data_IF_635932752553
#
_entry.id   IF_635932752553
#
_cell.length_a   1.000
_cell.length_b   1.000
_cell.length_c   1.000
_cell.angle_alpha   90.00
_cell.angle_beta   90.00
_cell.angle_gamma   90.00
#
_symmetry.space_group_name_H-M   'P 1'
#
loop_
_entity.id
_entity.type
_entity.pdbx_description
1 polymer ?
#
# COMPACT_ATOMS: atom_id res chain seq x y z
N UNK A 1 -13.22 -0.46 30.46
CA UNK A 1 -13.27 0.43 30.00
C UNK A 1 -13.26 0.12 27.80
N UNK A 2 -14.11 0.56 27.26
CA UNK A 2 -13.69 -0.24 25.59
C UNK A 2 -12.45 0.83 25.25
N UNK A 3 -11.91 -0.38 24.86
CA UNK A 3 -10.50 0.52 23.52
C UNK A 3 -11.50 1.33 22.64
N UNK A 4 -11.66 2.93 22.77
CA UNK A 4 -12.92 3.53 21.68
C UNK A 4 -12.70 2.95 20.43
N UNK A 5 -11.18 2.93 19.91
CA UNK A 5 -11.26 2.15 18.60
C UNK A 5 -10.33 1.28 18.16
N UNK A 6 -10.34 0.13 18.72
CA UNK A 6 -9.36 -0.80 18.46
C UNK A 6 -9.97 -1.51 16.89
N UNK A 7 -9.03 -1.07 15.75
CA UNK A 7 -9.72 -1.69 14.80
C UNK A 7 -9.10 -2.81 14.24
N UNK A 8 -9.53 -3.79 13.67
CA UNK A 8 -9.20 -5.49 13.17
C UNK A 8 -9.04 -5.62 11.92
N UNK A 9 -8.69 -5.45 11.48
CA UNK A 9 -8.77 -5.12 9.56
C UNK A 9 -8.88 -7.28 9.37
N UNK A 10 -8.86 -8.10 10.12
CA UNK A 10 -8.90 -9.71 10.35
C UNK A 10 -10.44 -10.10 10.55
N UNK A 11 -10.99 -10.62 8.79
CA UNK A 11 -12.15 -11.59 9.13
C UNK A 11 -12.07 -12.85 10.75
N UNK A 12 -10.78 -13.17 9.70
CA UNK A 12 -10.20 -14.72 10.50
C UNK A 12 -8.77 -14.37 10.60
N UNK A 13 -8.42 -15.35 11.36
CA UNK A 13 -6.56 -15.67 11.37
C UNK A 13 -5.70 -15.62 9.95
N UNK A 14 -6.33 -15.74 8.99
CA UNK A 14 -6.05 -15.82 7.68
C UNK A 14 -6.26 -15.35 7.09
N UNK A 15 -7.56 -14.42 6.79
CA UNK A 15 -8.16 -13.34 6.00
C UNK A 15 -8.39 -11.83 7.06
N UNK A 16 -7.99 -10.85 5.59
CA UNK A 16 -8.07 -9.58 6.19
C UNK A 16 -8.69 -8.88 5.13
N UNK A 17 -9.59 -7.32 5.44
CA UNK A 17 -10.45 -6.41 4.42
C UNK A 17 -9.48 -6.05 3.65
N UNK A 18 -9.32 -4.98 3.02
CA UNK A 18 -8.89 -3.37 2.40
C UNK A 18 -9.75 -2.41 2.82
N UNK A 19 -10.20 -2.69 3.96
CA UNK A 19 -11.03 -1.63 4.60
C UNK A 19 -10.45 -1.45 6.21
N UNK A 20 -10.70 -0.33 6.91
CA UNK A 20 -10.21 -0.22 7.94
C UNK A 20 -10.29 -0.94 9.14
N UNK A 21 -11.34 -1.56 8.91
CA UNK A 21 -11.42 -2.45 9.82
C UNK A 21 -12.78 -3.55 9.14
N UNK A 22 -12.49 -4.90 9.49
CA UNK A 22 -13.99 -6.15 9.32
C UNK A 22 -14.96 -5.78 9.77
N UNK A 23 -15.23 -5.10 11.02
CA UNK A 23 -16.45 -5.43 11.78
C UNK A 23 -16.53 -3.78 12.66
N UNK A 24 -17.83 -3.20 13.25
CA UNK A 24 -17.73 -2.17 13.53
C UNK A 24 -18.01 -0.88 12.81
N UNK A 25 -18.06 0.51 13.64
CA UNK A 25 -18.73 1.65 12.77
C UNK A 25 -17.65 2.06 12.15
N UNK A 26 -16.68 1.83 11.79
CA UNK A 26 -15.22 1.58 10.66
C UNK A 26 -15.13 0.44 9.53
N UNK A 27 -15.74 -0.13 9.60
CA UNK A 27 -16.04 -1.22 9.00
C UNK A 27 -16.96 -0.90 7.96
N UNK A 28 -16.85 0.09 7.03
CA UNK A 28 -17.51 0.52 5.80
C UNK A 28 -17.16 0.33 4.79
N UNK A 29 -17.77 0.17 3.65
CA UNK A 29 -16.99 -0.02 2.75
C UNK A 29 -18.14 0.69 0.95
N UNK A 30 -17.15 0.79 0.02
CA UNK A 30 -18.15 1.95 -0.83
C UNK A 30 -19.60 1.02 -1.44
N UNK A 31 -19.71 -0.20 -0.96
CA UNK A 31 -20.97 -0.64 -1.64
C UNK A 31 -21.46 -0.47 -0.17
N UNK A 32 -21.45 -0.28 1.02
CA UNK A 32 -22.42 0.31 1.63
C UNK A 32 -21.41 1.32 2.94
N UNK A 33 -21.24 2.49 1.98
CA UNK A 33 -20.80 3.97 2.67
C UNK A 33 -21.21 4.19 4.13
N UNK A 34 -20.77 5.16 4.76
CA UNK A 34 -21.15 5.53 5.72
C UNK A 34 -22.32 6.72 5.98
N UNK A 35 -23.35 6.75 6.33
CA UNK A 35 -24.65 7.54 6.55
C UNK A 35 -23.94 9.11 6.16
N UNK A 36 -23.00 9.70 6.81
CA UNK A 36 -22.19 10.93 6.71
C UNK A 36 -20.42 11.01 7.00
N UNK A 37 -20.40 11.89 6.54
CA UNK A 37 -18.77 12.51 6.65
C UNK A 37 -18.11 12.02 7.49
N UNK A 38 -18.68 12.62 8.52
CA UNK A 38 -17.70 11.96 9.91
C UNK A 38 -17.05 11.49 10.01
N UNK A 39 -17.39 9.76 9.23
CA UNK A 39 -16.43 8.80 9.65
C UNK A 39 -15.35 8.62 9.60
N UNK A 40 -15.13 9.28 7.94
CA UNK A 40 -13.89 9.82 7.71
C UNK A 40 -12.73 10.83 8.20
N UNK A 41 -13.25 11.37 9.63
CA UNK A 41 -12.28 12.05 10.58
C UNK A 41 -11.03 10.55 11.13
N UNK A 42 -11.63 9.65 11.03
CA UNK A 42 -10.68 8.42 12.10
C UNK A 42 -10.72 7.31 10.57
N UNK A 43 -10.43 8.03 9.60
CA UNK A 43 -10.21 7.67 8.19
C UNK A 43 -8.04 7.31 8.39
N UNK A 44 -8.07 8.23 9.02
CA UNK A 44 -6.32 8.79 9.65
C UNK A 44 -5.91 7.31 10.51
N UNK A 45 -5.41 6.65 11.05
CA UNK A 45 -4.97 6.18 12.20
C UNK A 45 -3.71 6.81 12.57
N UNK A 46 -4.20 7.72 13.20
CA UNK A 46 -2.83 8.99 13.94
C UNK A 46 -2.17 7.36 14.85
N UNK A 47 -1.48 7.11 15.56
CA UNK A 47 -0.55 6.62 16.59
C UNK A 47 -1.30 7.35 17.77
N UNK A 48 -1.26 8.56 17.30
CA UNK A 48 -1.58 9.38 19.24
C UNK A 48 -3.07 9.70 19.06
N UNK A 49 -3.64 9.26 18.64
CA UNK A 49 -5.13 9.09 18.77
C UNK A 49 -5.42 8.21 19.68
N UNK A 50 -4.22 7.26 19.93
CA UNK A 50 -4.33 6.31 20.86
C UNK A 50 -3.96 5.92 22.28
N UNK A 51 -3.19 7.06 21.89
CA UNK A 51 -1.97 7.64 23.61
C UNK A 51 -3.15 8.39 24.45
N UNK A 52 -3.05 7.49 25.34
CA UNK A 52 -4.10 8.45 26.18
C UNK A 52 -3.61 9.35 27.29
N UNK A 53 -2.62 9.54 27.00
CA UNK A 53 -1.32 10.97 27.13
C UNK A 53 -1.63 12.22 26.60
N UNK A 54 -1.86 11.75 25.15
CA UNK A 54 -2.19 12.63 23.54
C UNK A 54 -2.97 13.03 23.54
N UNK A 55 -4.07 14.89 24.31
CA UNK A 55 -5.05 15.09 24.03
C UNK A 55 -5.15 15.72 22.52
N UNK A 56 -5.03 14.71 21.29
CA UNK A 56 -5.01 15.90 20.17
C UNK A 56 -6.41 15.98 19.37
N UNK A 57 -6.37 17.06 19.69
CA UNK A 57 -7.80 18.02 19.30
C UNK A 57 -7.82 17.97 17.89
N UNK A 58 -6.72 17.94 16.92
CA UNK A 58 -6.67 18.26 15.55
C UNK A 58 -7.71 17.15 15.05
N UNK A 59 -8.74 17.45 13.88
CA UNK A 59 -9.40 16.48 13.13
C UNK A 59 -8.15 16.71 11.74
N UNK A 60 -8.41 15.43 10.92
CA UNK A 60 -8.07 15.29 9.75
C UNK A 60 -8.95 14.40 9.09
N UNK A 61 -8.94 14.46 7.44
CA UNK A 61 -9.81 14.16 6.68
C UNK A 61 -9.21 13.19 5.75
N UNK A 62 -9.45 12.12 5.66
CA UNK A 62 -8.21 11.41 4.74
C UNK A 62 -7.25 11.64 5.33
N UNK A 63 -7.12 12.26 6.40
CA UNK A 63 -5.76 12.99 6.62
C UNK A 63 -5.23 14.37 6.12
N UNK A 64 -5.87 14.90 5.35
CA UNK A 64 -5.48 15.96 5.08
C UNK A 64 -6.29 17.02 6.16
N UNK A 65 -5.07 17.65 6.78
CA UNK A 65 -5.60 18.97 7.37
C UNK A 65 -6.67 20.26 7.32
N UNK A 66 -7.10 19.95 5.74
CA UNK A 66 -8.09 20.77 5.75
C UNK A 66 -8.92 20.44 4.55
N UNK A 67 -10.58 19.84 5.03
CA UNK A 67 -11.59 19.32 4.33
C UNK A 67 -11.47 19.43 2.59
N UNK A 68 -11.12 20.70 1.74
CA UNK A 68 -11.21 20.71 0.75
C UNK A 68 -10.12 19.78 0.26
N UNK A 69 -8.74 19.79 0.44
CA UNK A 69 -7.78 19.11 -0.21
C UNK A 69 -7.53 17.70 -0.45
N UNK A 70 -9.15 16.78 0.40
CA UNK A 70 -9.63 15.17 0.33
C UNK A 70 -11.02 15.61 -0.61
N UNK A 71 -11.36 17.00 -0.86
CA UNK A 71 -12.35 16.85 -2.35
C UNK A 71 -13.11 15.58 -2.89
N UNK A 72 -11.61 15.16 -3.53
CA UNK A 72 -12.15 14.08 -4.67
C UNK A 72 -12.52 12.81 -3.79
N UNK A 73 -11.97 12.57 -2.78
CA UNK A 73 -12.35 11.28 -1.62
C UNK A 73 -13.62 11.66 -1.28
N UNK A 74 -14.12 12.84 -0.64
CA UNK A 74 -15.38 13.23 -0.23
C UNK A 74 -16.60 12.96 -1.40
N UNK A 75 -16.05 13.40 -2.83
CA UNK A 75 -16.93 13.17 -3.31
C UNK A 75 -17.24 12.07 -4.45
N UNK A 76 -15.94 11.06 -4.00
CA UNK A 76 -16.17 9.67 -4.24
C UNK A 76 -17.06 8.60 -3.41
N UNK A 77 -17.32 8.93 -2.07
CA UNK A 77 -17.96 8.32 -1.16
C UNK A 77 -19.91 8.73 -1.55
N UNK A 78 -19.84 10.74 -1.83
CA UNK A 78 -21.19 10.98 -2.14
C UNK A 78 -21.67 10.17 -3.43
N UNK A 79 -20.52 9.69 -4.04
CA UNK A 79 -21.37 9.18 -5.50
C UNK A 79 -21.44 7.21 -4.92
N UNK A 80 -20.64 7.16 -3.95
CA UNK A 80 -20.17 5.49 -3.26
C UNK A 80 -22.08 5.80 -2.75
N UNK A 81 -22.33 6.84 -1.79
CA UNK A 81 -24.12 6.67 -1.13
C UNK A 81 -25.08 6.54 -2.36
N UNK A 82 -24.73 7.25 -3.26
CA UNK A 82 -25.51 7.32 -4.52
C UNK A 82 -25.76 6.11 -5.09
N UNK A 83 -24.91 5.03 -4.87
CA UNK A 83 -24.53 3.87 -5.97
C UNK A 83 -23.91 4.04 -7.45
N UNK A 84 -23.04 5.03 -7.54
CA UNK A 84 -22.54 5.74 -8.56
C UNK A 84 -21.25 5.07 -9.34
N UNK A 85 -20.87 4.42 -7.96
CA UNK A 85 -19.18 3.57 -8.12
C UNK A 85 -19.33 2.39 -8.81
N UNK A 86 -18.53 2.15 -9.54
CA UNK A 86 -18.07 0.83 -9.96
C UNK A 86 -16.69 0.21 -9.30
N UNK A 87 -17.10 -1.24 -8.68
CA UNK A 87 -16.20 -1.64 -8.72
C UNK A 87 -15.10 -2.62 -9.95
N UNK A 88 -14.31 -2.63 -9.52
CA UNK A 88 -13.78 -3.32 -11.05
C UNK A 88 -12.48 -4.18 -10.23
N UNK A 89 -11.94 -4.18 -9.02
CA UNK A 89 -11.16 -5.14 -8.62
C UNK A 89 -11.13 -5.26 -7.14
N UNK A 90 -11.45 -6.66 -6.29
CA UNK A 90 -11.85 -6.64 -5.21
C UNK A 90 -10.24 -8.16 -4.65
N UNK A 91 -9.41 -8.01 -3.99
CA UNK A 91 -9.07 -9.07 -3.21
C UNK A 91 -8.91 -8.73 -1.78
N UNK A 92 -9.40 -9.54 -0.55
CA UNK A 92 -9.09 -9.90 0.34
C UNK A 92 -7.65 -10.44 0.11
N UNK A 93 -7.07 -9.96 1.72
CA UNK A 93 -5.88 -10.30 2.06
C UNK A 93 -5.50 -11.83 2.55
N UNK A 94 -5.05 -12.67 2.41
CA UNK A 94 -5.09 -13.74 2.94
C UNK A 94 -3.43 -14.29 2.70
N UNK A 95 -2.90 -14.87 3.54
CA UNK A 95 -2.06 -15.66 4.31
C UNK A 95 -2.10 -16.76 3.71
N UNK A 96 -0.97 -17.81 3.22
CA UNK A 96 -1.21 -19.14 3.79
C UNK A 96 0.67 -19.63 3.84
N UNK A 97 0.46 -21.24 3.73
CA UNK A 97 2.05 -21.40 3.90
C UNK A 97 2.70 -20.72 2.87
N UNK A 98 2.64 -20.44 1.63
CA UNK A 98 3.66 -20.16 0.84
C UNK A 98 3.41 -18.49 0.25
N UNK A 99 2.20 -18.34 0.36
CA UNK A 99 1.79 -17.25 -0.42
C UNK A 99 0.82 -16.44 0.53
N UNK A 100 1.32 -14.95 0.28
CA UNK A 100 0.57 -13.66 1.00
C UNK A 100 0.35 -13.11 -0.49
N UNK A 101 -0.94 -12.84 0.00
CA UNK A 101 -1.96 -11.56 -1.04
C UNK A 101 -2.25 -10.21 -0.13
N UNK A 102 -2.12 -9.08 -0.37
CA UNK A 102 -2.20 -7.91 0.53
C UNK A 102 -4.01 -7.67 -0.04
N UNK A 103 -4.98 -7.26 0.86
CA UNK A 103 -6.24 -6.77 0.61
C UNK A 103 -5.96 -5.67 -0.22
N UNK A 104 -7.04 -5.51 -1.25
CA UNK A 104 -7.04 -4.39 -2.47
C UNK A 104 -8.28 -4.33 -2.70
N UNK A 105 -8.82 -3.30 -3.01
CA UNK A 105 -10.02 -2.53 -3.96
C UNK A 105 -9.97 -1.72 -4.69
N UNK A 106 -10.10 -1.79 -5.70
CA UNK A 106 -9.77 -0.83 -7.35
C UNK A 106 -11.25 -0.47 -7.66
N UNK A 107 -11.65 0.76 -7.38
CA UNK A 107 -13.20 1.20 -8.61
C UNK A 107 -12.75 2.54 -9.48
N UNK A 108 -13.37 2.53 -10.43
CA UNK A 108 -14.17 3.25 -11.29
C UNK A 108 -15.15 4.79 -11.07
N UNK A 109 -14.48 5.66 -11.08
CA UNK A 109 -15.15 6.45 -10.40
C UNK A 109 -14.93 7.64 -11.99
N UNK A 110 -16.05 8.97 -12.27
CA UNK A 110 -16.31 9.80 -12.38
C UNK A 110 -16.48 11.21 -11.95
N UNK A 111 -15.28 11.97 -11.18
CA UNK A 111 -16.04 12.67 -9.70
C UNK A 111 -16.75 13.66 -10.10
N UNK A 112 -16.26 14.73 -11.17
CA UNK A 112 -16.69 16.42 -11.49
C UNK A 112 -17.47 16.37 -12.88
N UNK A 113 -18.49 16.90 -13.05
CA UNK A 113 -19.47 17.34 -14.28
C UNK A 113 -18.16 17.62 -15.30
N UNK A 114 -17.60 16.82 -16.36
CA UNK A 114 -16.42 17.58 -17.44
C UNK A 114 -15.40 16.96 -16.53
N UNK A 115 -15.18 16.07 -16.32
CA UNK A 115 -14.04 15.07 -16.42
C UNK A 115 -14.62 14.12 -17.48
N UNK A 116 -13.30 13.83 -18.39
CA UNK A 116 -13.41 13.76 -19.32
C UNK A 116 -13.28 12.08 -19.90
N UNK A 117 -12.43 11.68 -18.57
CA UNK A 117 -12.29 10.39 -18.28
C UNK A 117 -12.37 9.86 -17.36
N UNK A 118 -12.61 8.45 -17.03
CA UNK A 118 -12.47 8.05 -15.69
C UNK A 118 -11.35 7.68 -15.35
N UNK A 119 -11.42 7.43 -13.58
CA UNK A 119 -10.23 7.09 -12.95
C UNK A 119 -10.29 6.39 -12.04
N UNK A 120 -9.22 4.70 -11.72
CA UNK A 120 -9.10 4.22 -10.92
C UNK A 120 -8.89 4.71 -9.79
N UNK A 121 -9.59 4.00 -8.78
CA UNK A 121 -8.88 4.75 -7.36
C UNK A 121 -8.95 3.31 -6.45
N UNK A 122 -7.49 2.85 -6.03
CA UNK A 122 -7.08 2.17 -5.14
C UNK A 122 -7.45 2.12 -3.82
N UNK A 123 -7.95 1.70 -3.28
CA UNK A 123 -7.86 1.59 -1.71
C UNK A 123 -7.63 0.72 -0.89
N UNK A 124 -6.90 0.60 0.18
CA UNK A 124 -5.63 -0.35 1.20
C UNK A 124 -5.95 -0.31 2.89
N UNK A 125 -6.50 -0.22 3.63
CA UNK A 125 -6.36 -0.18 4.71
C UNK A 125 -6.51 1.54 5.09
N UNK A 126 -7.00 2.35 4.72
CA UNK A 126 -7.24 3.53 4.42
C UNK A 126 -6.33 4.58 3.78
N UNK A 127 -5.27 3.92 3.19
CA UNK A 127 -4.56 4.50 2.10
C UNK A 127 -5.15 4.84 0.79
N UNK A 128 -5.60 5.54 0.00
CA UNK A 128 -6.37 5.84 -1.01
C UNK A 128 -5.13 6.31 -2.18
N UNK A 129 -5.87 6.08 -3.42
CA UNK A 129 -4.52 6.37 -4.87
C UNK A 129 -5.19 6.31 -6.08
N UNK A 130 -5.32 7.54 -6.47
CA UNK A 130 -5.80 7.65 -7.95
C UNK A 130 -4.89 7.34 -8.64
N UNK A 131 -4.89 6.83 -10.13
CA UNK A 131 -4.72 6.28 -11.04
C UNK A 131 -5.08 6.73 -12.42
N UNK A 132 -4.41 7.04 -13.53
CA UNK A 132 -5.08 6.82 -14.99
C UNK A 132 -5.39 5.32 -15.17
N UNK A 133 -6.73 5.21 -16.01
CA UNK A 133 -6.90 4.24 -17.15
C UNK A 133 -5.82 3.90 -17.51
N UNK A 134 -4.83 4.97 -18.05
CA UNK A 134 -3.86 4.48 -19.59
C UNK A 134 -2.75 3.44 -18.76
N UNK A 135 -2.57 3.99 -17.16
CA UNK A 135 -1.27 3.87 -17.11
C UNK A 135 -1.22 2.15 -16.72
N UNK A 136 -2.54 2.12 -16.13
CA UNK A 136 -2.92 0.40 -15.90
C UNK A 136 -3.81 -0.13 -16.87
N UNK A 137 -3.18 -0.56 -17.92
CA UNK A 137 -3.91 -1.65 -19.23
C UNK A 137 -4.44 -3.07 -18.64
N UNK A 138 -4.05 -3.52 -17.64
CA UNK A 138 -4.08 -4.51 -17.70
C UNK A 138 -4.70 -4.93 -16.14
N UNK A 139 -5.32 -3.85 -15.56
CA UNK A 139 -6.22 -3.50 -14.63
C UNK A 139 -7.13 -5.06 -14.23
N UNK A 140 -8.34 -5.01 -15.14
CA UNK A 140 -9.39 -5.82 -15.27
C UNK A 140 -8.60 -7.47 -15.14
N UNK A 141 -7.15 -7.38 -15.89
CA UNK A 141 -6.72 -8.99 -15.58
C UNK A 141 -6.61 -9.33 -14.44
N UNK A 142 -6.57 -8.08 -13.64
CA UNK A 142 -5.56 -8.67 -12.21
C UNK A 142 -4.49 -8.74 -11.81
N UNK A 143 -4.02 -7.74 -13.12
CA UNK A 143 -2.66 -7.05 -13.24
C UNK A 143 -2.78 -5.86 -13.16
N UNK A 144 -1.28 -5.37 -12.70
CA UNK A 144 -0.89 -3.89 -13.05
C UNK A 144 0.85 -4.13 -13.40
N UNK A 145 1.10 -2.22 -13.94
CA UNK A 145 2.26 -2.57 -14.18
C UNK A 145 2.81 -1.78 -13.33
N UNK A 146 4.16 -1.91 -12.83
CA UNK A 146 5.22 -0.93 -12.01
C UNK A 146 6.30 -0.47 -13.06
N UNK A 147 6.65 0.65 -12.15
CA UNK A 147 7.71 1.99 -12.43
C UNK A 147 8.53 1.93 -11.40
N UNK A 148 9.83 1.77 -11.83
CA UNK A 148 10.91 2.19 -11.09
C UNK A 148 12.18 2.73 -12.01
N UNK A 149 12.69 4.05 -11.91
CA UNK A 149 13.63 4.98 -12.02
C UNK A 149 14.70 4.43 -11.40
N UNK A 150 16.42 4.42 -11.80
CA UNK A 150 17.38 4.31 -11.65
C UNK A 150 18.18 5.73 -11.64
N UNK A 151 17.68 7.08 -12.03
CA UNK A 151 18.10 8.11 -12.24
C UNK A 151 19.38 8.19 -13.37
N UNK A 152 20.49 8.28 -13.36
CA UNK A 152 21.60 8.25 -14.89
C UNK A 152 22.37 6.81 -14.42
N UNK A 153 21.74 5.76 -13.68
CA UNK A 153 22.73 4.53 -13.61
C UNK A 153 21.90 3.64 -15.27
N UNK A 154 23.13 2.59 -15.08
CA UNK A 154 23.15 1.49 -15.81
C UNK A 154 22.42 0.54 -15.81
N UNK A 155 22.68 -0.09 -14.86
CA UNK A 155 22.13 -1.31 -14.59
C UNK A 155 20.92 -1.51 -12.87
N UNK A 156 20.00 -1.81 -13.71
CA UNK A 156 18.63 -2.18 -12.24
C UNK A 156 18.79 -3.52 -11.58
N UNK A 157 19.58 -3.58 -10.35
CA UNK A 157 19.78 -4.87 -9.45
C UNK A 157 18.82 -5.45 -8.87
N UNK A 158 18.38 -6.82 -9.10
CA UNK A 158 16.92 -6.90 -8.62
C UNK A 158 17.59 -8.53 -8.34
N UNK A 159 17.33 -8.90 -6.84
CA UNK A 159 18.07 -10.48 -6.58
C UNK A 159 16.81 -11.57 -7.18
N UNK A 160 17.31 -12.60 -7.65
CA UNK A 160 16.56 -13.79 -8.41
C UNK A 160 16.21 -14.68 -7.10
N UNK A 161 15.15 -14.19 -6.65
CA UNK A 161 14.05 -14.67 -5.39
C UNK A 161 14.27 -16.42 -5.68
N UNK A 162 13.62 -16.80 -6.76
CA UNK A 162 13.67 -17.92 -7.14
C UNK A 162 14.55 -18.75 -7.19
N UNK A 163 15.97 -18.72 -7.51
CA UNK A 163 16.81 -19.09 -7.74
C UNK A 163 17.39 -19.21 -5.82
N UNK A 164 17.25 -18.27 -4.97
CA UNK A 164 17.85 -18.37 -3.85
C UNK A 164 17.08 -19.11 -3.15
N UNK A 165 15.57 -19.21 -3.01
CA UNK A 165 14.59 -20.35 -2.44
C UNK A 165 15.16 -21.44 -2.51
N UNK A 166 15.93 -22.08 -3.17
CA UNK A 166 16.02 -23.40 -3.21
C UNK A 166 17.06 -24.11 -2.03
N UNK A 167 17.28 -23.29 -1.03
CA UNK A 167 17.94 -23.51 0.08
C UNK A 167 16.43 -23.81 1.53
N UNK A 168 17.32 -24.77 2.00
CA UNK A 168 16.10 -24.76 3.66
C UNK A 168 16.30 -23.62 4.64
N UNK A 169 17.70 -22.80 4.36
CA UNK A 169 17.53 -21.31 5.47
C UNK A 169 16.94 -20.42 5.12
N UNK A 170 16.96 -20.54 3.95
CA UNK A 170 16.11 -19.26 2.58
C UNK A 170 15.11 -19.08 2.64
N UNK A 171 14.29 -20.89 2.38
CA UNK A 171 12.94 -21.21 2.77
C UNK A 171 12.25 -20.42 4.16
N UNK A 172 13.22 -20.94 5.19
CA UNK A 172 13.11 -20.79 6.73
C UNK A 172 12.55 -18.97 6.27
N UNK A 173 13.83 -18.21 6.20
CA UNK A 173 13.49 -16.80 5.89
C UNK A 173 12.52 -15.91 5.26
N UNK A 174 12.26 -16.91 4.18
CA UNK A 174 10.91 -16.34 3.44
C UNK A 174 9.86 -16.26 4.05
N UNK A 175 9.13 -17.66 4.71
CA UNK A 175 8.75 -18.24 5.56
C UNK A 175 8.16 -16.67 6.73
N UNK A 176 9.53 -16.31 7.67
CA UNK A 176 9.72 -15.43 8.48
C UNK A 176 8.95 -14.14 7.75
N UNK A 177 9.76 -13.73 6.71
CA UNK A 177 9.22 -12.32 6.21
C UNK A 177 7.83 -12.43 5.67
N UNK A 178 7.07 -13.26 4.99
CA UNK A 178 5.59 -13.74 4.23
C UNK A 178 5.12 -13.75 5.90
N UNK A 179 5.15 -14.10 7.12
CA UNK A 179 4.56 -13.77 8.42
C UNK A 179 4.48 -12.82 9.23
N UNK A 180 6.07 -11.86 9.30
CA UNK A 180 5.76 -10.71 9.16
C UNK A 180 5.27 -9.37 8.55
N UNK A 181 5.10 -9.49 7.10
CA UNK A 181 4.55 -8.87 6.19
C UNK A 181 3.02 -9.26 6.30
N UNK A 182 2.34 -10.31 7.42
CA UNK A 182 0.92 -10.65 7.44
C UNK A 182 0.48 -9.89 8.76
N UNK A 183 1.78 -9.53 9.97
CA UNK A 183 1.73 -9.19 10.97
C UNK A 183 1.57 -7.66 10.81
N UNK A 184 2.12 -7.16 9.59
CA UNK A 184 1.98 -5.71 9.33
C UNK A 184 0.26 -5.23 8.97
N UNK A 185 -0.30 -6.60 8.30
CA UNK A 185 -1.21 -6.32 7.31
C UNK A 185 -2.65 -6.59 8.23
N UNK A 186 -2.01 -7.77 9.04
CA UNK A 186 -3.46 -8.02 10.06
C UNK A 186 -4.09 -6.57 10.97
N UNK A 187 -3.46 -5.74 11.21
CA UNK A 187 -3.99 -4.26 11.69
C UNK A 187 -3.68 -3.59 10.90
N UNK A 188 -5.10 -2.83 10.87
CA UNK A 188 -4.46 -1.32 9.74
C UNK A 188 -3.84 -0.15 10.33
N UNK A 189 -3.47 0.06 11.56
CA UNK A 189 -2.99 0.94 12.25
C UNK A 189 -1.27 0.83 11.84
N UNK A 190 -1.21 -0.56 12.63
CA UNK A 190 0.35 -0.95 11.57
C UNK A 190 0.90 -1.42 10.64
N UNK A 191 -0.67 -1.31 9.65
CA UNK A 191 -0.26 -1.69 8.15
C UNK A 191 0.13 -0.34 7.60
N UNK A 192 -0.57 0.83 8.23
CA UNK A 192 -0.11 1.86 7.59
C UNK A 192 1.32 2.67 8.08
N UNK A 193 1.53 2.36 9.39
CA UNK A 193 2.89 3.34 10.06
C UNK A 193 4.06 2.28 9.31
N UNK A 194 3.70 1.12 9.14
CA UNK A 194 5.36 0.21 8.51
C UNK A 194 5.37 0.49 7.04
N UNK A 195 4.19 0.72 6.42
CA UNK A 195 3.99 1.19 4.97
C UNK A 195 4.53 2.51 4.49
N UNK A 196 4.43 3.44 5.90
CA UNK A 196 4.94 4.94 5.62
C UNK A 196 6.76 4.84 6.22
N UNK A 197 6.93 3.95 6.82
CA UNK A 197 8.45 3.92 7.19
C UNK A 197 9.38 3.52 6.59
N UNK A 198 10.42 4.87 6.30
CA UNK A 198 11.24 4.98 5.73
C UNK A 198 11.11 5.97 4.76
N UNK A 199 10.51 6.64 4.56
CA UNK A 199 9.28 7.54 3.89
C UNK A 199 9.40 9.01 4.18
N UNK A 200 10.35 10.04 3.56
CA UNK A 200 9.86 11.11 4.15
C UNK A 200 9.44 12.02 3.27
N UNK A 201 8.07 12.63 3.70
CA UNK A 201 7.48 13.14 2.47
C UNK A 201 6.99 14.39 3.12
N UNK A 202 7.16 15.64 2.50
CA UNK A 202 6.26 17.10 2.89
C UNK A 202 4.81 16.84 3.40
N UNK A 203 4.02 16.40 2.80
CA UNK A 203 2.47 15.88 3.15
C UNK A 203 2.58 15.28 4.50
N UNK A 204 3.38 14.46 5.02
CA UNK A 204 3.65 13.68 5.79
C UNK A 204 4.58 13.94 7.26
N UNK A 205 4.75 14.93 7.22
CA UNK A 205 5.30 16.30 7.84
C UNK A 205 4.68 15.88 9.27
N UNK A 206 4.08 15.31 9.50
CA UNK A 206 3.30 15.75 10.53
C UNK A 206 2.76 13.99 11.10
N UNK A 207 3.79 12.91 10.42
CA UNK A 207 3.64 11.68 10.99
C UNK A 207 4.62 11.30 11.34
N UNK A 208 5.12 10.62 12.45
CA UNK A 208 6.31 10.45 12.99
C UNK A 208 7.15 9.45 12.39
N UNK A 209 7.94 10.48 11.30
CA UNK A 209 8.85 9.88 10.18
C UNK A 209 10.27 9.72 10.28
N UNK A 210 10.25 9.01 11.60
CA UNK A 210 11.32 8.35 12.22
C UNK A 210 11.41 7.12 12.55
N UNK A 211 10.29 6.28 13.02
CA UNK A 211 10.25 4.99 13.87
C UNK A 211 10.72 4.04 12.71
N UNK A 212 11.43 3.25 13.35
CA UNK A 212 12.22 2.18 12.51
C UNK A 212 11.43 0.93 12.78
N UNK A 213 9.68 1.15 13.09
CA UNK A 213 8.83 0.36 13.82
C UNK A 213 8.81 -1.18 12.77
N UNK A 214 8.92 -1.51 11.25
CA UNK A 214 9.13 -2.18 10.49
C UNK A 214 10.31 -3.13 10.53
N UNK A 215 11.51 -2.13 11.05
CA UNK A 215 12.76 -2.90 11.64
C UNK A 215 12.81 -3.66 12.93
N UNK A 216 12.35 -3.23 13.67
CA UNK A 216 12.10 -3.70 15.19
C UNK A 216 10.79 -4.49 15.21
N UNK A 217 9.63 -4.28 14.29
CA UNK A 217 9.28 -6.07 14.03
C UNK A 217 9.94 -7.14 13.66
N UNK A 218 10.65 -6.63 12.34
CA UNK A 218 11.40 -7.70 11.89
C UNK A 218 12.77 -8.14 12.89
N UNK A 219 13.25 -7.66 13.85
CA UNK A 219 14.32 -8.61 14.96
C UNK A 219 13.70 -8.81 15.93
N UNK A 220 12.37 -8.61 16.35
CA UNK A 220 11.37 -9.27 16.79
C UNK A 220 11.01 -10.80 16.45
N UNK A 221 10.98 -11.02 15.29
CA UNK A 221 10.69 -11.67 14.44
C UNK A 221 11.37 -12.64 14.14
N UNK A 222 12.48 -12.62 14.37
CA UNK A 222 14.06 -12.87 14.14
C UNK A 222 14.50 -13.25 12.40
N UNK A 223 14.05 -12.01 11.97
CA UNK A 223 14.34 -11.96 10.23
C UNK A 223 15.07 -10.69 10.71
N UNK A 224 16.68 -11.79 10.34
CA UNK A 224 18.21 -10.81 10.14
C UNK A 224 17.98 -10.06 8.70
N UNK A 225 18.29 -9.04 9.05
CA UNK A 225 17.89 -7.92 7.99
C UNK A 225 19.30 -6.74 7.95
N UNK A 226 19.95 -7.28 8.91
CA UNK A 226 21.34 -6.40 9.27
C UNK A 226 22.64 -6.83 8.52
N UNK A 227 22.49 -8.65 8.58
CA UNK A 227 23.69 -9.11 8.14
C UNK A 227 23.75 -9.15 6.89
N UNK A 228 24.95 -9.42 5.81
CA UNK A 228 24.39 -9.28 4.68
C UNK A 228 24.37 -11.28 4.04
N UNK A 229 23.28 -11.04 3.15
CA UNK A 229 22.61 -12.25 3.01
C UNK A 229 20.97 -12.40 2.67
N UNK A 230 20.70 -13.47 2.38
CA UNK A 230 18.86 -13.46 1.71
C UNK A 230 17.93 -12.22 2.47
N UNK A 231 18.38 -13.07 4.26
CA UNK A 231 17.06 -11.81 4.80
C UNK A 231 17.35 -10.31 4.36
N UNK A 232 18.72 -9.80 4.38
CA UNK A 232 18.79 -8.25 4.15
C UNK A 232 18.45 -8.08 2.63
N UNK A 233 18.96 -9.12 1.75
CA UNK A 233 18.10 -8.97 0.36
C UNK A 233 16.61 -8.87 0.02
N UNK A 234 15.92 -9.56 1.05
CA UNK A 234 14.12 -9.90 1.28
C UNK A 234 14.03 -8.26 1.68
N UNK A 235 14.41 -7.78 2.55
CA UNK A 235 13.97 -6.73 3.29
C UNK A 235 14.42 -5.21 2.57
N UNK A 236 15.37 -5.44 2.11
CA UNK A 236 15.86 -4.09 1.39
C UNK A 236 14.77 -4.31 0.00
N UNK A 237 14.49 -5.79 -0.83
CA UNK A 237 13.91 -5.17 -2.15
C UNK A 237 12.45 -5.04 -1.55
N UNK A 238 11.66 -5.49 -0.76
CA UNK A 238 10.71 -5.55 -0.31
C UNK A 238 10.34 -4.14 0.16
N UNK A 239 10.69 -3.30 0.74
CA UNK A 239 10.97 -1.74 1.28
C UNK A 239 11.46 -0.88 -0.20
N UNK A 240 11.30 -1.47 -0.96
CA UNK A 240 11.91 -0.66 -2.41
C UNK A 240 10.48 -0.30 -3.12
N UNK A 241 10.21 1.17 -2.89
CA UNK A 241 9.10 1.75 -4.41
C UNK A 241 9.21 1.58 -5.54
N UNK A 242 7.83 1.10 -5.70
CA UNK A 242 7.45 1.24 -7.10
C UNK A 242 6.45 2.50 -7.35
N UNK A 243 6.48 2.74 -8.39
CA UNK A 243 5.24 3.92 -9.40
C UNK A 243 4.10 3.10 -9.71
N UNK A 244 2.86 3.61 -9.87
CA UNK A 244 1.77 2.71 -10.87
C UNK A 244 1.46 4.09 -11.49
N UNK A 245 2.25 4.76 -12.34
CA UNK A 245 1.92 6.01 -12.64
C UNK A 245 3.39 5.85 -13.90
N UNK A 246 3.54 6.06 -15.35
CA UNK A 246 5.04 6.39 -15.68
C UNK A 246 5.46 7.85 -15.98
N UNK A 247 4.70 8.66 -15.27
CA UNK A 247 5.04 9.89 -15.57
C UNK A 247 5.85 10.17 -14.07
N UNK A 248 5.69 9.55 -13.24
CA UNK A 248 5.98 9.80 -11.88
C UNK A 248 7.47 8.88 -12.05
N UNK A 249 7.48 7.63 -12.56
CA UNK A 249 9.23 7.07 -12.79
C UNK A 249 9.96 8.13 -13.90
N UNK A 250 9.17 8.62 -14.78
CA UNK A 250 10.29 8.88 -15.49
C UNK A 250 10.88 10.57 -14.98
N UNK A 251 9.62 11.70 -14.43
CA UNK A 251 10.33 12.67 -13.32
C UNK A 251 10.66 12.89 -12.36
N UNK A 252 10.49 11.79 -11.77
CA UNK A 252 10.82 11.74 -10.03
C UNK A 252 11.91 10.72 -10.30
N UNK A 253 12.10 9.80 -10.90
CA UNK A 253 13.30 9.29 -10.92
C UNK A 253 14.54 8.96 -11.78
N UNK A 254 14.05 9.53 -13.21
CA UNK A 254 15.26 9.87 -14.01
C UNK A 254 14.89 8.99 -15.02
N UNK A 255 15.82 9.71 -16.21
CA UNK A 255 15.72 9.15 -17.42
C UNK A 255 15.74 7.41 -18.29
N UNK A 256 16.57 7.04 -16.99
CA UNK A 256 16.55 5.04 -16.86
C UNK A 256 15.34 4.57 -16.11
N UNK A 257 14.79 4.06 -16.33
CA UNK A 257 13.52 3.03 -15.34
C UNK A 257 13.57 1.52 -16.65
N UNK A 258 12.91 1.07 -15.51
CA UNK A 258 12.31 -0.50 -15.40
C UNK A 258 11.06 -0.34 -15.46
N UNK A 259 10.19 -1.52 -16.46
CA UNK A 259 8.58 -1.78 -16.50
C UNK A 259 8.70 -2.84 -16.31
N UNK A 260 7.42 -3.03 -15.12
CA UNK A 260 7.35 -4.42 -14.10
C UNK A 260 6.16 -4.27 -14.48
N UNK A 261 6.16 -5.95 -14.47
CA UNK A 261 4.02 -6.26 -14.15
C UNK A 261 4.55 -7.33 -13.24
N UNK A 262 2.77 -6.79 -12.06
CA UNK A 262 2.84 -8.16 -11.14
C UNK A 262 1.28 -8.35 -10.63
N UNK A 263 0.90 -9.23 -9.77
CA UNK A 263 -0.55 -9.37 -9.67
C UNK A 263 -0.79 -7.92 -8.97
N UNK A 264 -1.79 -7.68 -8.77
CA UNK A 264 -2.56 -6.23 -8.00
C UNK A 264 -2.53 -6.53 -6.52
N UNK A 265 -3.07 -7.69 -6.39
CA UNK A 265 -2.93 -8.25 -4.71
C UNK A 265 -1.40 -8.88 -3.68
N UNK A 266 -0.34 -7.93 -5.12
CA UNK A 266 1.33 -8.12 -4.57
C UNK A 266 1.62 -6.66 -4.13
N UNK A 267 1.09 -5.84 -3.72
CA UNK A 267 0.89 -4.58 -3.68
C UNK A 267 0.67 -3.87 -1.85
N UNK A 268 1.67 -3.25 -1.77
CA UNK A 268 0.91 -2.46 -0.84
C UNK A 268 1.10 -0.56 -0.96
N UNK A 269 -0.04 -0.08 -0.63
CA UNK A 269 -0.05 1.19 -1.05
C UNK A 269 0.73 2.43 -0.04
N UNK A 270 1.49 3.09 -0.76
CA UNK A 270 2.57 3.79 -0.18
C UNK A 270 1.87 5.12 0.48
N UNK A 271 1.24 5.72 -0.58
CA UNK A 271 0.54 6.99 -0.82
C UNK A 271 -0.41 7.35 0.12
N UNK A 272 -0.47 8.32 0.58
CA UNK A 272 -1.61 8.90 0.81
C UNK A 272 -2.44 9.63 -0.25
N UNK A 273 -3.68 10.05 -0.24
CA UNK A 273 -4.46 10.50 -0.95
C UNK A 273 -3.65 11.54 -2.03
N UNK A 274 -2.23 11.98 -1.58
CA UNK A 274 -1.48 12.74 -2.69
C UNK A 274 -0.50 11.95 -3.24
N UNK A 275 -1.25 11.41 -4.74
CA UNK A 275 -0.84 11.93 -6.15
C UNK A 275 0.69 11.02 -6.28
N UNK A 276 1.65 10.56 -5.37
CA UNK A 276 2.70 10.66 -5.93
C UNK A 276 2.63 8.56 -6.85
N UNK A 277 1.38 8.36 -6.83
CA UNK A 277 0.97 6.60 -7.13
C UNK A 277 2.76 5.32 -6.88
N UNK A 278 3.15 5.72 -5.59
CA UNK A 278 3.96 4.56 -5.46
C UNK A 278 3.54 3.52 -4.31
N UNK A 279 4.00 2.69 -4.34
CA UNK A 279 3.83 0.91 -4.14
C UNK A 279 4.78 0.46 -3.33
N UNK A 280 4.84 -0.86 -2.48
CA UNK A 280 5.60 -1.44 -2.37
C UNK A 280 5.44 -3.34 -2.74
N UNK A 281 6.61 -3.71 -3.04
CA UNK A 281 5.83 -5.48 -3.06
C UNK A 281 5.96 -6.06 -1.87
N UNK A 282 4.68 -7.14 -1.89
CA UNK A 282 4.50 -8.09 -0.32
C UNK A 282 5.28 -8.74 -0.58
N UNK A 283 5.61 -9.63 -2.13
CA UNK A 283 6.38 -11.06 -2.10
C UNK A 283 7.09 -10.01 -3.31
N UNK A 284 8.38 -10.11 -3.03
CA UNK A 284 9.48 -9.82 -4.31
C UNK A 284 9.49 -10.87 -5.29
N UNK A 285 9.41 -12.17 -4.82
CA UNK A 285 9.59 -12.96 -6.25
C UNK A 285 8.52 -13.01 -7.56
N UNK A 286 7.52 -12.56 -6.76
CA UNK A 286 6.35 -12.40 -7.70
C UNK A 286 6.32 -10.89 -8.53
N UNK A 287 7.91 -10.60 -9.45
CA UNK A 287 7.48 -9.41 -10.09
C UNK A 287 8.27 -10.02 -11.77
N UNK A 288 7.55 -9.03 -12.72
CA UNK A 288 7.89 -9.74 -14.12
C UNK A 288 8.64 -8.56 -14.68
N UNK A 289 10.32 -8.52 -15.11
CA UNK A 289 10.29 -7.09 -15.94
C UNK A 289 9.85 -7.80 -17.48
N UNK A 290 9.42 -6.35 -18.18
CA UNK A 290 8.52 -6.09 -19.45
C UNK A 290 9.78 -5.65 -19.92
N UNK A 291 10.37 -4.34 -19.66
CA UNK A 291 11.41 -3.43 -20.26
C UNK A 291 12.28 -2.94 -19.28
N UNK A 292 13.60 -2.36 -20.11
CA UNK A 292 14.64 -1.28 -19.41
C UNK A 292 14.30 -0.71 -20.57
N UNK A 293 14.10 0.80 -19.90
CA UNK A 293 14.68 1.86 -20.73
C UNK A 293 15.91 2.85 -20.70
N UNK A 294 16.53 2.94 -21.26
CA UNK A 294 18.25 3.58 -21.12
C UNK A 294 18.63 2.63 -20.06
N UNK A 295 18.63 1.45 -19.89
CA UNK A 295 19.57 0.58 -18.52
C UNK A 295 19.34 -0.59 -18.73
N UNK A 296 20.08 -1.53 -17.98
CA UNK A 296 19.51 -3.28 -18.34
C UNK A 296 19.02 -3.84 -16.78
N UNK A 297 18.66 -5.15 -16.66
CA UNK A 297 18.14 -5.60 -15.43
C UNK A 297 19.59 -6.36 -15.38
N UNK A 298 20.16 -6.61 -14.15
CA UNK A 298 20.82 -7.80 -13.56
C UNK A 298 19.87 -8.21 -12.03
N UNK A 299 20.69 -9.46 -11.93
CA UNK A 299 20.28 -10.15 -10.57
C UNK A 299 21.58 -9.68 -9.64
#
# INVERSE_FOLDING_TARGET
>A
MGKRFSTSTLIDSTRCVPWLAADGPLAYTPENPPATDYFFQYSWILPEIFDPEVNNRRHYYFGAPIRDYAARLFEFWKQARRGQIQRVYFSLGVIAEDKLCAPVAVYRARLHPGDHSDVWLFIQHGSYQWIRLAAQPHLEEGQILLYRGIQGEETFRYPDFAQDLRGAPDRRTWDRYLALQWRMLADSALSFNTIHDRTKRCETGCLNDGTWLADELAAESGLDIVSEGFGRALWSTGTCSFSLEPQIAREKFGPHFVVAKTPINNIRLTTFFAGEAEVRLVDPSKIYFLKAVGCTVAA
#
